data_IF_057679794819
#
_entry.id   IF_057679794819
#
_cell.length_a   1.000
_cell.length_b   1.000
_cell.length_c   1.000
_cell.angle_alpha   90.00
_cell.angle_beta   90.00
_cell.angle_gamma   90.00
#
_symmetry.space_group_name_H-M   'P 1'
#
loop_
_entity.id
_entity.type
_entity.pdbx_description
1 polymer ?
#
# COMPACT_ATOMS: atom_id res chain seq x y z
N UNK A 1 -18.91 3.89 2.53
CA UNK A 1 -17.94 4.46 1.53
C UNK A 1 -16.27 2.93 1.80
N UNK A 2 -15.86 2.55 0.99
CA UNK A 2 -14.33 2.10 1.50
C UNK A 2 -13.36 2.17 1.25
N UNK A 3 -12.60 2.47 1.67
CA UNK A 3 -10.88 2.75 1.58
C UNK A 3 -10.00 2.38 1.91
N UNK A 4 -9.44 1.49 0.27
CA UNK A 4 -8.35 0.79 0.26
C UNK A 4 -7.35 1.60 -0.13
N UNK A 5 -6.43 1.94 1.10
CA UNK A 5 -4.88 1.99 1.03
C UNK A 5 -3.97 1.07 0.92
N UNK A 6 -2.95 1.25 -0.36
CA UNK A 6 -2.14 0.60 -0.88
C UNK A 6 -0.67 0.88 -0.70
N UNK A 7 0.40 0.13 -0.15
CA UNK A 7 1.67 0.73 -0.33
C UNK A 7 2.07 0.21 -1.74
N UNK A 8 2.84 1.17 -2.27
CA UNK A 8 3.32 1.06 -4.18
C UNK A 8 4.08 -0.20 -3.99
N UNK A 9 4.23 -0.70 -4.93
CA UNK A 9 5.18 -2.19 -5.46
C UNK A 9 6.62 -1.68 -4.79
N UNK A 10 7.26 -2.60 -5.06
CA UNK A 10 8.82 -2.57 -4.44
C UNK A 10 9.69 -2.04 -5.41
N UNK A 11 9.94 -0.99 -4.82
CA UNK A 11 11.13 -0.12 -5.83
C UNK A 11 12.31 0.43 -4.69
N UNK A 12 13.16 -1.25 -4.47
CA UNK A 12 14.08 -1.27 -4.07
C UNK A 12 15.43 -1.85 -4.86
N UNK A 13 14.99 -0.72 -6.31
CA UNK A 13 16.36 -0.81 -7.29
C UNK A 13 17.15 0.67 -6.68
N UNK A 14 18.44 0.43 -6.62
CA UNK A 14 19.35 1.91 -6.85
C UNK A 14 19.27 2.65 -8.00
N UNK A 15 18.11 3.39 -8.00
CA UNK A 15 17.87 4.65 -9.22
C UNK A 15 19.36 6.22 -8.37
N UNK A 16 20.54 5.75 -9.08
CA UNK A 16 21.63 6.19 -8.29
C UNK A 16 21.42 7.87 -9.03
N UNK A 17 20.47 8.47 -10.00
CA UNK A 17 20.15 10.00 -10.26
C UNK A 17 19.45 10.09 -9.35
N UNK A 18 18.48 9.80 -9.01
CA UNK A 18 17.12 10.06 -8.27
C UNK A 18 16.87 8.86 -7.45
N UNK A 19 17.95 9.01 -6.10
CA UNK A 19 17.73 7.99 -4.98
C UNK A 19 16.39 7.95 -4.32
N UNK A 20 15.87 9.24 -4.04
CA UNK A 20 14.69 9.57 -3.32
C UNK A 20 13.27 9.47 -4.27
N UNK A 21 13.43 9.01 -5.66
CA UNK A 21 11.86 8.93 -6.49
C UNK A 21 12.88 8.21 -7.26
N UNK A 22 12.91 6.88 -6.68
CA UNK A 22 13.24 5.10 -8.12
C UNK A 22 11.70 5.10 -8.37
N UNK A 23 12.00 4.54 -9.12
CA UNK A 23 11.23 3.84 -10.30
C UNK A 23 11.06 2.29 -9.66
N UNK A 24 9.78 1.65 -9.90
CA UNK A 24 9.75 0.35 -9.15
C UNK A 24 10.93 -0.78 -9.97
N UNK A 25 11.26 -1.99 -9.52
CA UNK A 25 11.83 -3.09 -10.10
C UNK A 25 10.63 -3.57 -10.87
N UNK A 26 11.26 -4.51 -11.76
CA UNK A 26 10.53 -5.09 -12.90
C UNK A 26 9.83 -5.98 -12.57
N UNK A 27 10.45 -7.14 -11.46
CA UNK A 27 9.60 -8.07 -10.47
C UNK A 27 8.44 -7.34 -9.89
N UNK A 28 8.10 -5.99 -9.54
CA UNK A 28 6.74 -5.65 -9.01
C UNK A 28 5.49 -5.80 -9.68
N UNK A 29 5.86 -6.08 -11.36
CA UNK A 29 4.82 -5.68 -12.44
C UNK A 29 3.94 -6.65 -11.86
N UNK A 30 3.95 -8.13 -11.79
CA UNK A 30 3.20 -9.09 -11.83
C UNK A 30 2.71 -9.54 -9.81
N UNK A 31 3.12 -8.83 -9.47
CA UNK A 31 2.72 -8.62 -8.09
C UNK A 31 1.70 -8.02 -7.85
N UNK A 32 2.16 -6.67 -8.36
CA UNK A 32 0.54 -5.39 -8.68
C UNK A 32 -0.48 -6.19 -9.15
N UNK A 33 -0.44 -6.81 -10.46
CA UNK A 33 -1.23 -7.45 -10.89
C UNK A 33 -2.40 -8.36 -10.30
N UNK A 34 -1.19 -9.45 -10.09
CA UNK A 34 -2.18 -10.09 -9.01
C UNK A 34 -2.85 -9.53 -7.53
N UNK A 35 -2.17 -8.35 -6.99
CA UNK A 35 -2.81 -7.97 -6.21
C UNK A 35 -4.09 -7.38 -6.48
N UNK A 36 -4.03 -6.62 -7.62
CA UNK A 36 -5.34 -5.89 -8.18
C UNK A 36 -6.34 -6.75 -8.62
N UNK A 37 -6.32 -7.80 -9.48
CA UNK A 37 -7.49 -9.07 -9.72
C UNK A 37 -8.12 -9.62 -7.97
N UNK A 38 -7.07 -9.70 -6.74
CA UNK A 38 -7.56 -9.93 -5.62
C UNK A 38 -8.53 -8.77 -4.83
N UNK A 39 -8.05 -7.38 -5.10
CA UNK A 39 -8.54 -6.48 -5.15
C UNK A 39 -9.79 -6.53 -5.43
N UNK A 40 -10.30 -6.53 -6.79
CA UNK A 40 -11.12 -6.88 -7.52
C UNK A 40 -12.30 -7.77 -7.23
N UNK A 41 -11.64 -9.09 -6.56
CA UNK A 41 -12.68 -9.78 -6.81
C UNK A 41 -13.36 -9.97 -5.38
N UNK A 42 -12.10 -9.45 -4.65
CA UNK A 42 -12.87 -9.24 -2.91
C UNK A 42 -13.52 -7.79 -2.62
N UNK A 43 -13.55 -6.71 -3.70
CA UNK A 43 -14.17 -5.42 -3.59
C UNK A 43 -14.72 -5.11 -4.04
N UNK A 44 -14.93 -5.56 -6.10
CA UNK A 44 -14.84 -5.05 -7.03
C UNK A 44 -14.28 -4.04 -7.41
N UNK A 45 -14.64 -3.27 -8.43
CA UNK A 45 -14.16 -1.82 -9.36
C UNK A 45 -13.83 -0.93 -8.33
N UNK A 46 -13.02 -0.01 -8.07
CA UNK A 46 -12.65 1.28 -7.30
C UNK A 46 -13.86 2.25 -8.56
N UNK A 47 -14.21 3.28 -7.53
CA UNK A 47 -15.05 4.59 -8.72
C UNK A 47 -14.16 5.67 -8.66
N UNK A 48 -12.58 5.55 -8.16
CA UNK A 48 -11.22 6.47 -8.63
C UNK A 48 -10.38 5.66 -7.60
N UNK A 49 -9.16 6.14 -8.21
CA UNK A 49 -8.09 5.72 -7.38
C UNK A 49 -7.06 7.55 -7.28
N UNK A 50 -7.05 7.29 -5.81
CA UNK A 50 -6.06 8.56 -5.61
C UNK A 50 -4.64 8.14 -5.40
N UNK A 51 -3.59 8.90 -5.79
CA UNK A 51 -2.56 8.26 -6.33
C UNK A 51 -1.74 9.87 -5.57
N UNK A 52 -0.34 8.95 -4.82
CA UNK A 52 0.87 9.78 -4.20
C UNK A 52 1.21 10.28 -5.25
N UNK A 53 2.18 11.85 -5.14
CA UNK A 53 2.56 12.34 -6.37
C UNK A 53 3.84 11.66 -7.11
N UNK A 54 4.49 10.63 -5.82
CA UNK A 54 6.00 10.49 -6.54
C UNK A 54 5.81 9.28 -7.78
N UNK A 55 6.75 9.32 -8.10
CA UNK A 55 6.83 8.01 -9.25
C UNK A 55 6.67 6.95 -9.40
N UNK A 56 7.21 5.96 -8.40
CA UNK A 56 6.89 4.11 -7.72
C UNK A 56 5.25 4.06 -7.92
N UNK A 57 4.54 5.21 -6.88
CA UNK A 57 3.11 5.13 -6.66
C UNK A 57 2.27 5.63 -7.85
N UNK A 58 2.85 5.93 -9.00
CA UNK A 58 2.00 6.31 -10.01
C UNK A 58 2.78 4.97 -10.73
N UNK A 59 3.46 4.63 -10.67
CA UNK A 59 3.87 3.07 -11.97
C UNK A 59 2.95 1.83 -11.03
N UNK A 60 2.69 1.86 -9.55
CA UNK A 60 2.11 0.99 -8.96
C UNK A 60 0.66 1.16 -9.81
N UNK A 61 -0.14 2.13 -9.74
CA UNK A 61 -1.55 2.76 -9.85
C UNK A 61 -1.57 2.40 -11.78
N UNK A 62 -0.72 3.09 -12.11
CA UNK A 62 -0.83 2.66 -14.32
C UNK A 62 -1.03 0.80 -14.18
N UNK A 63 -0.10 0.31 -13.67
CA UNK A 63 0.27 -1.44 -13.72
C UNK A 63 -1.46 -1.70 -13.35
N UNK A 64 -1.91 -1.09 -12.33
CA UNK A 64 -2.94 -1.62 -11.51
C UNK A 64 -4.31 -0.99 -12.20
N UNK A 65 -4.51 -0.10 -13.69
CA UNK A 65 -5.23 0.74 -14.29
C UNK A 65 -5.42 -0.17 -15.48
N UNK A 66 -4.39 -0.92 -15.79
CA UNK A 66 -4.24 -1.99 -16.74
C UNK A 66 -5.06 -3.75 -16.63
N UNK A 67 -5.30 -3.82 -15.52
CA UNK A 67 -5.98 -4.63 -15.05
C UNK A 67 -7.87 -4.23 -15.13
N UNK A 68 -7.50 -3.17 -14.70
CA UNK A 68 -9.10 -2.45 -14.49
C UNK A 68 -9.98 -2.75 -15.53
N UNK A 69 -9.24 -2.83 -17.35
CA UNK A 69 -10.16 -3.09 -18.07
C UNK A 69 -10.92 -1.37 -18.68
N UNK A 70 -11.04 -0.80 -18.04
CA UNK A 70 -11.64 0.28 -18.37
C UNK A 70 -11.04 2.12 -17.55
N UNK A 71 -11.19 2.66 -17.76
CA UNK A 71 -10.54 4.39 -17.28
C UNK A 71 -11.19 3.97 -15.88
N UNK A 72 -10.13 4.33 -15.08
CA UNK A 72 -10.97 4.97 -13.89
C UNK A 72 -9.93 6.15 -13.45
N UNK A 73 -10.87 7.24 -13.01
CA UNK A 73 -10.16 8.16 -12.84
C UNK A 73 -9.08 8.37 -11.80
N UNK A 74 -7.90 8.55 -12.50
CA UNK A 74 -6.59 8.61 -11.28
C UNK A 74 -6.22 9.95 -11.03
N UNK A 75 -6.64 10.35 -9.72
CA UNK A 75 -6.22 11.65 -8.79
C UNK A 75 -5.10 11.96 -8.39
N UNK A 76 -4.25 12.59 -8.56
CA UNK A 76 -3.20 13.39 -7.84
C UNK A 76 -3.25 13.82 -6.48
N UNK A 77 -3.04 13.13 -5.25
CA UNK A 77 -2.90 13.63 -3.89
C UNK A 77 -1.43 14.00 -3.67
N UNK A 78 -0.95 15.04 -3.45
CA UNK A 78 -0.47 15.47 -2.40
C UNK A 78 -0.22 14.99 -1.11
N UNK A 79 -1.88 15.03 -0.63
CA UNK A 79 -1.55 14.68 0.71
C UNK A 79 -0.99 12.89 0.92
N UNK A 80 -1.10 11.87 0.00
CA UNK A 80 -0.55 11.08 0.39
C UNK A 80 1.15 10.49 0.02
N UNK A 81 1.95 11.74 -0.19
CA UNK A 81 2.81 12.15 -0.26
C UNK A 81 3.78 11.45 0.46
N UNK A 82 5.42 10.59 0.36
CA UNK A 82 5.66 10.60 1.39
C UNK A 82 6.27 11.44 2.40
N UNK A 83 7.08 11.01 3.75
CA UNK A 83 7.83 11.95 4.15
C UNK A 83 9.15 12.12 3.95
N UNK A 84 9.91 13.07 3.59
CA UNK A 84 11.19 13.01 3.30
C UNK A 84 11.99 13.61 4.53
N UNK A 85 12.57 12.71 5.21
CA UNK A 85 14.08 13.18 6.16
C UNK A 85 14.68 14.36 5.90
N UNK A 86 15.46 14.96 6.94
CA UNK A 86 16.52 15.85 6.33
C UNK A 86 17.50 15.69 5.28
N UNK A 87 17.81 14.71 5.60
CA UNK A 87 18.89 14.48 4.67
C UNK A 87 17.96 13.83 3.07
N UNK A 88 16.96 13.85 3.46
CA UNK A 88 16.22 13.50 1.84
C UNK A 88 15.93 15.03 1.12
N UNK A 89 15.74 15.83 1.52
CA UNK A 89 15.33 17.25 1.20
C UNK A 89 16.04 17.79 -0.19
N UNK A 90 17.45 17.44 -0.41
CA UNK A 90 17.81 17.59 -1.61
C UNK A 90 17.23 17.36 -2.88
N UNK A 91 16.50 18.58 -3.54
CA UNK A 91 15.73 18.36 -4.70
C UNK A 91 16.39 17.74 -5.79
N UNK A 92 17.75 17.68 -6.09
CA UNK A 92 18.57 17.27 -7.03
C UNK A 92 18.38 15.15 -6.82
N UNK A 93 17.77 14.87 -5.79
CA UNK A 93 17.74 13.53 -5.75
C UNK A 93 16.51 13.15 -6.14
N UNK A 94 15.93 13.66 -6.63
CA UNK A 94 13.77 13.99 -6.36
C UNK A 94 13.57 14.27 -8.38
N UNK A 95 13.12 13.04 -9.11
CA UNK A 95 12.94 13.54 -10.59
C UNK A 95 12.22 14.80 -10.52
N UNK A 96 12.50 15.60 -11.46
CA UNK A 96 11.78 16.98 -11.90
C UNK A 96 10.28 17.11 -12.19
N UNK A 97 10.08 15.55 -13.05
CA UNK A 97 8.22 15.71 -13.31
C UNK A 97 7.30 15.69 -11.49
N UNK A 98 8.32 15.03 -10.58
CA UNK A 98 7.98 14.39 -9.48
C UNK A 98 7.62 16.15 -8.75
N UNK A 99 8.45 17.05 -8.82
CA UNK A 99 8.91 18.89 -8.00
C UNK A 99 7.81 19.21 -8.91
N UNK A 100 7.43 19.35 -10.09
CA UNK A 100 6.51 19.95 -11.03
C UNK A 100 4.49 19.57 -10.01
N UNK A 101 4.94 18.35 -9.95
CA UNK A 101 3.55 18.01 -8.97
C UNK A 101 3.19 18.53 -7.69
N UNK A 102 4.20 19.27 -7.20
CA UNK A 102 3.88 19.80 -5.54
C UNK A 102 4.41 19.02 -4.41
N UNK A 103 4.84 18.44 -4.68
CA UNK A 103 4.95 17.48 -3.95
C UNK A 103 5.99 18.15 -2.15
N UNK A 104 4.90 17.56 -0.98
CA UNK A 104 5.63 18.73 0.14
C UNK A 104 7.07 17.50 0.61
N UNK A 105 8.37 18.89 0.04
CA UNK A 105 9.59 17.92 0.28
C UNK A 105 10.05 18.76 1.73
N UNK A 106 9.80 19.70 1.75
CA UNK A 106 10.04 20.57 3.04
C UNK A 106 9.04 20.74 3.69
N UNK A 107 9.41 19.81 4.70
CA UNK A 107 8.10 19.51 5.76
C UNK A 107 7.99 19.01 6.92
N UNK A 108 7.99 19.66 8.11
CA UNK A 108 8.40 19.32 9.49
C UNK A 108 7.07 17.78 10.04
N UNK A 109 7.68 17.26 11.08
CA UNK A 109 7.19 15.70 11.00
C UNK A 109 5.37 16.23 11.99
N UNK A 110 5.19 17.49 12.41
CA UNK A 110 3.66 18.29 12.58
C UNK A 110 2.70 18.04 10.98
N UNK A 111 3.63 18.96 10.62
CA UNK A 111 2.91 19.23 9.36
C UNK A 111 2.87 17.69 8.58
N UNK A 112 3.73 17.05 8.54
CA UNK A 112 3.55 15.46 7.81
C UNK A 112 2.05 15.25 8.23
N UNK A 113 2.00 14.63 9.67
CA UNK A 113 0.54 14.55 10.44
C UNK A 113 -0.03 15.48 10.22
N UNK A 114 -0.45 16.50 10.20
CA UNK A 114 -1.75 17.21 10.05
C UNK A 114 -1.93 17.38 8.43
N UNK A 115 -1.15 17.03 7.62
CA UNK A 115 -1.85 17.33 6.03
C UNK A 115 -2.30 16.09 5.75
N UNK A 116 -1.50 14.40 6.25
CA UNK A 116 -2.19 13.36 6.80
C UNK A 116 -3.73 13.56 7.29
N UNK A 117 -3.86 13.96 8.56
CA UNK A 117 -5.56 14.52 9.26
C UNK A 117 -6.58 14.84 8.19
N UNK A 118 -5.60 15.95 7.14
CA UNK A 118 -6.67 16.71 6.68
C UNK A 118 -6.90 15.92 5.37
N UNK A 119 -6.21 14.98 4.52
CA UNK A 119 -6.74 13.92 3.59
C UNK A 119 -7.57 12.98 4.07
N UNK A 120 -7.41 12.36 5.31
CA UNK A 120 -8.64 12.12 6.41
C UNK A 120 -10.22 12.51 6.00
N UNK A 121 -10.07 13.60 6.62
CA UNK A 121 -11.29 14.81 7.11
C UNK A 121 -11.67 14.97 5.66
N UNK A 122 -11.02 14.65 4.46
CA UNK A 122 -12.27 15.20 3.57
C UNK A 122 -12.40 14.08 2.68
N UNK A 123 -11.55 13.39 2.42
CA UNK A 123 -12.23 11.93 2.10
C UNK A 123 -13.36 10.97 2.70
N UNK A 124 -13.88 11.21 4.23
CA UNK A 124 -14.48 10.25 4.53
C UNK A 124 -15.77 11.18 4.73
N UNK A 125 -15.85 12.63 4.82
CA UNK A 125 -17.30 13.00 4.77
C UNK A 125 -17.92 13.39 3.25
N UNK A 126 -16.91 13.31 1.89
CA UNK A 126 -17.72 13.70 0.85
C UNK A 126 -18.47 12.69 0.24
N UNK A 127 -18.50 11.61 0.69
CA UNK A 127 -19.11 10.67 -0.27
C UNK A 127 -20.28 9.66 0.47
N UNK A 128 -21.35 10.59 1.26
CA UNK A 128 -22.37 9.96 1.69
C UNK A 128 -23.94 9.22 0.90
N UNK A 129 -23.61 9.84 0.22
CA UNK A 129 -24.97 9.32 -0.88
C UNK A 129 -24.70 7.47 -1.31
N UNK A 130 -23.31 7.36 -2.08
CA UNK A 130 -22.98 6.46 -2.67
C UNK A 130 -22.26 5.00 -2.75
N UNK A 131 -21.79 5.31 -1.30
CA UNK A 131 -20.78 4.10 -0.90
C UNK A 131 -19.84 4.11 -1.72
N UNK A 132 -18.85 5.02 -2.12
CA UNK A 132 -18.05 4.48 -3.27
C UNK A 132 -16.78 3.96 -3.04
N UNK A 133 -16.59 2.82 -3.86
CA UNK A 133 -14.87 2.43 -3.13
C UNK A 133 -13.45 3.04 -4.10
N UNK A 134 -13.07 3.94 -2.92
CA UNK A 134 -11.39 4.28 -3.72
C UNK A 134 -10.47 3.64 -2.92
N UNK A 135 -9.49 3.72 -4.08
CA UNK A 135 -8.14 2.92 -3.73
C UNK A 135 -6.88 4.04 -3.72
N UNK A 136 -6.20 4.19 -2.45
CA UNK A 136 -5.39 5.13 -2.31
C UNK A 136 -4.05 4.40 -2.54
N UNK A 137 -3.20 4.81 -3.37
CA UNK A 137 -2.11 4.39 -3.36
C UNK A 137 -1.24 5.44 -3.09
N UNK A 138 0.12 4.60 -2.04
CA UNK A 138 0.59 5.83 -0.93
C UNK A 138 2.01 5.02 -0.49
N UNK A 139 2.43 5.34 1.02
CA UNK A 139 3.88 4.91 1.22
C UNK A 139 3.49 4.58 2.63
N UNK A 140 4.89 3.62 3.21
CA UNK A 140 4.68 2.67 4.51
C UNK A 140 4.40 3.78 5.75
N UNK A 141 4.56 5.18 5.53
CA UNK A 141 4.51 6.04 6.88
C UNK A 141 3.46 6.84 6.74
N UNK A 142 2.96 6.89 5.85
CA UNK A 142 1.39 7.52 5.35
C UNK A 142 0.25 6.77 6.01
N UNK A 143 0.18 5.56 5.60
CA UNK A 143 -0.56 4.23 5.99
C UNK A 143 -0.34 4.44 7.67
N UNK A 144 0.81 4.18 8.08
CA UNK A 144 0.64 4.57 9.61
C UNK A 144 0.05 5.34 10.59
N UNK A 145 0.41 6.50 9.80
CA UNK A 145 -0.27 7.42 10.81
C UNK A 145 -2.08 7.99 10.19
N UNK A 146 -2.16 6.99 9.13
CA UNK A 146 -4.09 6.86 8.83
C UNK A 146 -4.68 5.53 9.87
N UNK A 147 -3.72 4.74 9.98
CA UNK A 147 -4.25 3.07 10.94
C UNK A 147 -4.26 3.68 12.05
N UNK A 148 -3.14 4.64 12.53
CA UNK A 148 -2.95 5.48 14.28
C UNK A 148 -4.16 6.61 13.77
N UNK A 149 -4.68 7.23 12.96
CA UNK A 149 -6.06 7.97 12.89
C UNK A 149 -7.27 7.51 13.09
N UNK A 150 -7.47 6.81 12.79
CA UNK A 150 -8.59 5.61 12.30
C UNK A 150 -8.25 4.10 13.48
N UNK A 151 -7.44 4.73 14.40
CA UNK A 151 -7.22 3.22 15.77
C UNK A 151 -7.12 1.73 14.86
N UNK A 152 -6.26 1.73 14.19
CA UNK A 152 -6.10 0.30 14.37
C UNK A 152 -4.46 0.08 14.49
N UNK A 153 -4.86 -1.02 15.20
CA UNK A 153 -3.55 -1.45 15.97
C UNK A 153 -2.56 -2.24 14.84
N UNK A 154 -1.18 -1.76 14.18
CA UNK A 154 -0.62 -2.22 13.29
C UNK A 154 0.28 -3.15 13.73
N UNK A 155 0.62 -3.98 13.86
CA UNK A 155 1.38 -5.20 14.18
C UNK A 155 3.10 -4.77 12.85
N UNK A 156 4.40 -4.44 13.27
CA UNK A 156 5.31 -4.33 12.35
C UNK A 156 5.50 -3.05 11.19
N UNK A 157 6.23 -3.19 10.17
CA UNK A 157 6.11 -2.85 9.14
C UNK A 157 5.11 -2.93 8.30
N UNK A 158 4.71 -1.96 7.25
CA UNK A 158 4.13 -2.45 5.78
C UNK A 158 4.92 -2.90 5.00
N UNK A 159 4.96 -3.97 4.22
CA UNK A 159 5.29 -4.64 3.21
C UNK A 159 4.83 -3.53 2.17
N UNK A 160 5.89 -4.23 0.84
CA UNK A 160 5.13 -3.52 -0.12
C UNK A 160 4.28 -4.29 -0.83
N UNK A 161 2.76 -3.54 -1.60
CA UNK A 161 1.58 -3.74 -2.28
C UNK A 161 0.78 -4.48 -0.54
N UNK A 162 1.61 -4.46 0.77
CA UNK A 162 0.47 -4.52 1.76
C UNK A 162 -0.63 -3.13 1.64
N UNK A 163 -2.31 -3.74 2.16
CA UNK A 163 -3.32 -3.44 2.00
C UNK A 163 -4.06 -2.72 3.62
N UNK A 164 -4.69 -1.66 3.49
CA UNK A 164 -5.15 -1.30 4.75
C UNK A 164 -6.55 -0.94 4.14
N UNK A 165 -8.03 -1.26 4.91
CA UNK A 165 -9.13 -1.19 4.32
C UNK A 165 -9.53 -0.21 5.35
N UNK A 166 -10.35 0.46 4.69
CA UNK A 166 -11.58 1.29 5.80
C UNK A 166 -13.17 1.35 5.36
N UNK A 167 -14.05 0.30 5.61
CA UNK A 167 -15.27 0.04 5.25
C UNK A 167 -15.73 0.72 6.42
N UNK A 168 -16.52 1.63 6.00
CA UNK A 168 -17.57 2.30 6.92
C UNK A 168 -17.85 2.24 8.36
N UNK A 169 -16.98 2.90 8.54
CA UNK A 169 -16.35 2.96 10.16
C UNK A 169 -16.00 1.93 10.84
N UNK A 170 -15.79 0.39 10.18
CA UNK A 170 -14.79 -0.22 10.68
C UNK A 170 -13.95 -0.66 9.58
N UNK A 171 -12.35 -1.48 10.39
CA UNK A 171 -11.12 -1.64 9.88
C UNK A 171 -10.54 -3.12 9.43
N UNK A 172 -10.17 -3.40 8.06
CA UNK A 172 -10.00 -4.58 7.92
C UNK A 172 -8.42 -4.10 7.57
N UNK A 173 -7.54 -5.55 7.94
CA UNK A 173 -6.13 -5.32 7.49
C UNK A 173 -5.82 -6.73 6.56
N UNK A 174 -5.08 -6.31 5.04
CA UNK A 174 -4.73 -7.76 4.41
C UNK A 174 -3.31 -7.47 4.28
N UNK A 175 -2.88 -8.28 4.87
CA UNK A 175 -1.13 -8.21 4.96
C UNK A 175 -0.94 -8.71 3.46
N UNK A 176 0.32 -8.03 2.22
CA UNK A 176 0.65 -8.92 1.62
C UNK A 176 1.26 -10.34 1.24
N UNK A 177 1.12 -11.09 0.67
CA UNK A 177 2.60 -11.90 0.63
C UNK A 177 3.59 -11.26 -0.27
N UNK A 178 4.69 -10.88 0.60
CA UNK A 178 5.77 -10.33 -0.28
C UNK A 178 6.90 -11.86 0.71
N UNK A 179 7.44 -12.27 -0.55
CA UNK A 179 8.28 -13.56 -0.65
C UNK A 179 9.18 -13.31 0.87
N UNK A 180 9.19 -14.31 1.49
CA UNK A 180 10.18 -14.65 2.57
C UNK A 180 10.89 -15.73 1.91
N UNK A 181 11.77 -15.56 0.50
CA UNK A 181 12.93 -16.47 -0.04
C UNK A 181 14.17 -16.18 0.84
N UNK A 182 13.96 -16.56 1.99
CA UNK A 182 15.73 -17.05 2.26
C UNK A 182 16.40 -18.20 1.79
N UNK A 183 16.66 -18.15 1.29
CA UNK A 183 17.78 -19.11 -0.05
C UNK A 183 18.47 -19.14 -0.58
N UNK A 184 19.92 -18.44 -0.20
CA UNK A 184 20.90 -18.16 -0.10
C UNK A 184 21.64 -19.54 1.20
N UNK A 185 21.46 -21.09 0.40
CA UNK A 185 22.23 -21.55 1.09
C UNK A 185 23.55 -21.95 0.37
N UNK A 186 24.24 -21.91 1.13
CA UNK A 186 25.69 -21.83 0.55
C UNK A 186 25.56 -23.46 -0.11
N UNK A 187 26.69 -23.81 -1.03
CA UNK A 187 27.95 -24.83 -1.67
C UNK A 187 27.81 -25.67 -0.51
N UNK A 188 28.35 -26.90 -1.31
CA UNK A 188 28.63 -28.42 -0.26
C UNK A 188 27.67 -29.28 0.67
N UNK A 189 27.61 -29.82 0.09
CA UNK A 189 27.21 -31.57 1.18
C UNK A 189 26.84 -32.47 0.44
N UNK A 190 27.02 -33.74 -0.41
CA UNK A 190 26.76 -34.76 -1.00
C UNK A 190 25.84 -36.02 -0.19
N UNK A 191 25.29 -36.82 -0.91
CA UNK A 191 24.52 -37.92 -0.88
C UNK A 191 23.37 -38.31 -0.05
N UNK A 192 22.57 -38.80 -0.57
CA UNK A 192 21.31 -40.16 -0.35
C UNK A 192 20.77 -40.66 0.88
N UNK A 193 19.67 -40.40 0.93
CA UNK A 193 18.77 -41.58 1.31
C UNK A 193 16.80 -41.01 1.22
N UNK A 194 16.69 -42.08 0.87
CA UNK A 194 14.84 -42.04 1.08
C UNK A 194 14.89 -43.63 1.94
N UNK A 195 13.43 -43.69 2.57
CA UNK A 195 12.44 -43.41 2.14
C UNK A 195 11.16 -43.37 3.84
N UNK A 196 10.00 -43.23 3.28
CA UNK A 196 9.05 -43.46 3.76
C UNK A 196 8.14 -42.93 4.78
N UNK A 197 6.48 -42.63 5.44
CA UNK A 197 6.38 -42.12 6.39
C UNK A 197 4.66 -41.46 5.94
N UNK A 198 3.68 -42.03 5.94
CA UNK A 198 2.32 -41.02 5.57
C UNK A 198 1.86 -40.53 7.06
N UNK A 199 0.81 -39.38 6.60
CA UNK A 199 0.42 -38.52 7.65
C UNK A 199 -0.44 -37.65 7.36
N UNK A 200 -2.31 -37.86 6.99
CA UNK A 200 -2.89 -36.83 6.99
C UNK A 200 -3.40 -35.80 7.57
N UNK A 201 -3.38 -34.95 7.32
CA UNK A 201 -3.56 -33.70 8.89
C UNK A 201 -4.28 -32.65 8.39
N UNK A 202 -5.42 -32.50 8.98
CA UNK A 202 -6.71 -31.74 8.96
C UNK A 202 -6.19 -30.24 9.27
N UNK A 203 -7.22 -29.95 8.14
CA UNK A 203 -7.17 -28.12 7.85
C UNK A 203 -8.18 -27.83 9.16
N UNK A 204 -7.08 -27.03 9.92
CA UNK A 204 -8.00 -26.25 11.32
C UNK A 204 -9.17 -24.84 10.34
N UNK A 205 -9.96 -24.33 10.86
CA UNK A 205 -10.66 -23.08 10.68
C UNK A 205 -10.28 -21.66 10.67
N UNK A 206 -10.72 -21.13 9.90
CA UNK A 206 -10.51 -19.66 10.11
C UNK A 206 -11.11 -18.94 11.20
N UNK A 207 -10.20 -18.27 11.85
CA UNK A 207 -11.21 -17.38 12.99
C UNK A 207 -11.35 -16.44 12.35
N UNK A 208 -12.43 -16.01 12.48
CA UNK A 208 -13.33 -14.51 11.98
C UNK A 208 -13.59 -14.12 13.17
N UNK A 209 -13.27 -12.88 13.79
CA UNK A 209 -13.45 -12.35 14.78
C UNK A 209 -14.12 -10.98 14.23
N UNK A 210 -15.73 -11.11 14.76
CA UNK A 210 -16.70 -9.92 14.47
C UNK A 210 -17.05 -9.39 16.06
N UNK A 211 -16.38 -8.06 16.00
CA UNK A 211 -16.66 -7.07 16.55
C UNK A 211 -18.14 -6.21 16.11
N UNK A 212 -19.25 -6.70 17.09
CA UNK A 212 -19.89 -5.52 16.93
C UNK A 212 -20.17 -4.10 17.53
N UNK A 213 -20.62 -2.94 17.63
CA UNK A 213 -20.19 -1.93 17.79
C UNK A 213 -20.96 -1.69 19.32
N UNK A 214 -20.44 -0.84 20.22
CA UNK A 214 -20.94 -0.66 21.18
C UNK A 214 -21.25 1.05 20.85
N UNK A 215 -22.55 1.42 21.24
CA UNK A 215 -23.22 2.34 20.90
C UNK A 215 -23.55 3.00 22.48
N UNK A 216 -23.37 4.27 22.48
CA UNK A 216 -24.14 5.08 23.60
C UNK A 216 -22.80 5.13 24.70
N UNK A 217 -23.14 6.19 25.13
CA UNK A 217 -23.93 7.49 25.69
C UNK A 217 -23.48 8.69 25.24
#
# INVERSE_FOLDING_TARGET
MTVIYVRHGDDENLDAAYPNDPSLVESSYWSIKRLTRRLLLKFGRPDAIYVSPVRRTLETALIMEEVLHRKVPLILDCHLSRFFTRSQRDLKTIRPDTLKRKVPIDESKKQFRSRIDRHIEHLFPCYSARRPLVWCITHALVMKRIAKKVGVALKGRFDFLETFVVPDGKIEVTRGQGRKDNSWRSANGSSRTAPSGGGSVARRPRQTVSVLPALKR
#
